data_IF_611477112668
#
_entry.id   IF_611477112668
#
_cell.length_a   1.000
_cell.length_b   1.000
_cell.length_c   1.000
_cell.angle_alpha   90.00
_cell.angle_beta   90.00
_cell.angle_gamma   90.00
#
_symmetry.space_group_name_H-M   'P 1'
#
loop_
_entity.id
_entity.type
_entity.pdbx_description
1 polymer ?
#
# COMPACT_ATOMS: atom_id res chain seq x y z
N UNK A 1 4.60 -42.43 13.92
CA UNK A 1 5.02 -42.79 12.21
C UNK A 1 5.67 -41.54 11.54
N UNK A 2 6.57 -41.67 11.30
CA UNK A 2 7.76 -41.03 10.75
C UNK A 2 7.03 -40.40 9.02
N UNK A 3 7.43 -39.12 8.98
CA UNK A 3 7.08 -38.36 7.38
C UNK A 3 8.81 -38.08 7.31
N UNK A 4 9.99 -38.46 6.08
CA UNK A 4 10.75 -38.18 5.92
C UNK A 4 10.77 -37.18 4.53
N UNK A 5 12.00 -36.98 4.54
CA UNK A 5 12.00 -36.26 2.58
C UNK A 5 12.24 -34.77 2.90
N UNK A 6 12.99 -33.97 3.34
CA UNK A 6 13.79 -32.95 2.93
C UNK A 6 15.05 -32.71 2.27
N UNK A 7 14.57 -33.41 1.27
CA UNK A 7 16.11 -33.30 0.37
C UNK A 7 16.36 -33.82 -0.94
N UNK A 8 15.31 -33.21 -1.66
CA UNK A 8 15.44 -32.86 -3.41
C UNK A 8 14.48 -31.98 -3.68
N UNK A 9 15.45 -30.82 -3.67
CA UNK A 9 14.95 -29.68 -4.18
C UNK A 9 15.92 -28.65 -4.92
N UNK A 10 17.76 -29.19 -4.82
CA UNK A 10 18.92 -28.86 -5.19
C UNK A 10 18.78 -28.94 -6.67
N UNK A 11 18.44 -28.54 -7.47
CA UNK A 11 18.71 -28.51 -9.19
C UNK A 11 17.56 -27.05 -9.56
N UNK A 12 17.72 -25.97 -10.41
CA UNK A 12 18.50 -26.18 -11.02
C UNK A 12 17.63 -24.82 -11.77
N UNK A 13 19.09 -23.40 -11.19
CA UNK A 13 18.71 -21.91 -11.83
C UNK A 13 19.96 -21.38 -12.69
N UNK A 14 20.42 -21.84 -12.95
CA UNK A 14 21.87 -21.67 -13.48
C UNK A 14 21.50 -20.57 -14.81
N UNK A 15 21.06 -19.24 -14.60
CA UNK A 15 20.82 -18.37 -15.89
C UNK A 15 22.34 -17.45 -15.60
N UNK A 16 22.96 -18.15 -17.36
CA UNK A 16 23.72 -17.56 -18.26
C UNK A 16 23.66 -16.59 -19.06
N UNK A 17 23.38 -15.25 -18.39
CA UNK A 17 23.13 -14.18 -19.71
C UNK A 17 24.41 -13.38 -20.35
N UNK A 18 24.79 -13.81 -21.66
CA UNK A 18 25.51 -13.14 -22.36
C UNK A 18 25.71 -11.67 -22.62
N UNK A 19 26.70 -11.20 -22.57
CA UNK A 19 27.39 -9.61 -22.90
C UNK A 19 27.18 -9.27 -24.21
N UNK A 20 26.87 -7.94 -24.76
CA UNK A 20 26.99 -6.75 -25.38
C UNK A 20 26.53 -5.49 -24.61
N UNK A 21 27.38 -5.04 -24.18
CA UNK A 21 28.05 -3.52 -24.58
C UNK A 21 27.38 -2.48 -24.86
N UNK A 22 27.36 -0.80 -24.14
CA UNK A 22 27.83 0.20 -24.07
C UNK A 22 26.74 1.29 -23.97
N UNK A 23 26.20 0.94 -22.61
CA UNK A 23 25.57 2.03 -21.54
C UNK A 23 25.94 2.01 -19.99
N UNK A 24 27.61 1.90 -19.99
CA UNK A 24 28.14 1.21 -18.73
C UNK A 24 27.89 1.78 -17.41
N UNK A 25 28.60 3.06 -17.30
CA UNK A 25 28.84 3.32 -15.81
C UNK A 25 27.55 3.80 -14.91
N UNK A 26 26.43 4.23 -15.36
CA UNK A 26 25.03 4.43 -14.23
C UNK A 26 24.54 2.80 -13.89
N UNK A 27 24.64 1.77 -14.81
CA UNK A 27 23.76 0.67 -14.92
C UNK A 27 24.94 -0.36 -13.97
N UNK A 28 26.33 -0.03 -14.11
CA UNK A 28 27.16 -1.23 -13.69
C UNK A 28 27.40 -0.50 -11.80
N UNK A 29 26.80 0.15 -11.36
CA UNK A 29 26.96 0.62 -10.11
C UNK A 29 25.55 0.04 -9.26
N UNK A 30 24.74 -0.83 -10.16
CA UNK A 30 23.49 -1.48 -9.38
C UNK A 30 23.79 -2.96 -9.48
N UNK A 31 24.81 -3.23 -10.68
CA UNK A 31 25.33 -4.65 -11.27
C UNK A 31 26.52 -5.11 -10.69
N UNK A 32 27.17 -4.64 -9.89
CA UNK A 32 27.62 -5.50 -8.91
C UNK A 32 27.17 -6.63 -8.17
N UNK A 33 27.98 -7.70 -8.40
CA UNK A 33 27.54 -8.59 -7.57
C UNK A 33 27.49 -8.85 -6.37
N UNK A 34 26.12 -8.09 -5.83
CA UNK A 34 25.88 -8.37 -4.28
C UNK A 34 26.04 -9.61 -3.62
N UNK A 35 26.70 -9.40 -2.65
CA UNK A 35 27.36 -10.68 -2.17
C UNK A 35 25.74 -11.50 -2.14
N UNK A 36 25.11 -12.49 -2.41
CA UNK A 36 23.63 -13.14 -2.21
C UNK A 36 23.59 -14.12 -1.49
N UNK A 37 24.09 -12.98 0.20
CA UNK A 37 23.66 -13.50 1.31
C UNK A 37 22.09 -14.38 1.28
N UNK A 38 21.87 -15.16 1.05
CA UNK A 38 20.24 -16.20 1.54
C UNK A 38 19.81 -15.26 2.75
N UNK A 39 18.83 -14.78 2.80
CA UNK A 39 18.00 -14.57 4.28
C UNK A 39 17.22 -15.02 4.00
N UNK A 40 16.45 -16.11 5.11
CA UNK A 40 15.49 -16.56 5.36
C UNK A 40 14.47 -15.72 5.68
N UNK A 41 12.84 -15.42 5.69
CA UNK A 41 12.65 -14.22 6.21
C UNK A 41 10.83 -14.46 6.11
N UNK A 42 10.01 -14.24 7.01
CA UNK A 42 8.12 -13.89 6.10
C UNK A 42 8.17 -13.52 5.34
N UNK A 43 7.58 -13.89 4.98
CA UNK A 43 6.65 -12.98 3.52
C UNK A 43 5.81 -11.87 3.76
N UNK A 44 5.17 -11.82 5.53
CA UNK A 44 4.96 -11.04 5.86
C UNK A 44 5.51 -9.90 6.39
N UNK A 45 6.33 -9.95 6.88
CA UNK A 45 7.81 -9.64 7.30
C UNK A 45 8.11 -8.86 6.56
N UNK A 46 8.83 -9.26 5.13
CA UNK A 46 9.63 -8.86 4.12
C UNK A 46 8.64 -7.67 3.24
N UNK A 47 6.91 -7.99 3.22
CA UNK A 47 6.25 -6.46 2.73
C UNK A 47 5.74 -6.02 3.85
N UNK A 48 5.43 -6.16 4.97
CA UNK A 48 5.85 -4.77 6.17
C UNK A 48 6.84 -3.64 5.68
N UNK A 49 8.26 -4.42 6.05
CA UNK A 49 9.14 -3.53 5.48
C UNK A 49 9.61 -2.69 4.29
N UNK A 50 9.13 -3.30 3.14
CA UNK A 50 8.71 -2.82 2.20
C UNK A 50 8.18 -1.59 2.33
N UNK A 51 6.37 -1.91 2.17
CA UNK A 51 5.12 -0.92 2.23
C UNK A 51 5.90 0.06 3.23
N UNK A 52 6.38 0.08 4.73
CA UNK A 52 6.07 0.89 5.85
C UNK A 52 7.26 1.74 5.26
N UNK A 53 8.36 1.42 4.48
CA UNK A 53 9.54 2.01 4.04
C UNK A 53 9.14 2.87 2.63
N UNK A 54 8.40 2.22 1.53
CA UNK A 54 8.17 2.69 0.89
C UNK A 54 7.13 4.36 1.05
N UNK A 55 5.82 3.81 1.82
CA UNK A 55 5.26 5.01 2.45
C UNK A 55 5.69 5.83 3.23
N UNK A 56 7.03 5.86 4.34
CA UNK A 56 7.63 6.67 5.20
C UNK A 56 8.77 7.59 3.94
N UNK A 57 8.74 7.14 2.94
CA UNK A 57 10.13 7.58 2.14
C UNK A 57 9.29 8.62 1.16
N UNK A 58 7.94 8.48 0.99
CA UNK A 58 6.84 9.23 0.31
C UNK A 58 6.16 10.45 1.43
N UNK A 59 5.76 10.03 2.45
CA UNK A 59 5.60 10.78 3.38
C UNK A 59 6.35 11.69 4.15
N UNK A 60 7.51 10.95 4.40
CA UNK A 60 8.40 12.03 4.38
C UNK A 60 9.70 12.15 4.03
N UNK A 61 10.76 11.66 4.46
CA UNK A 61 12.51 11.63 3.45
C UNK A 61 12.93 10.49 2.87
N UNK A 62 14.20 10.80 2.75
CA UNK A 62 14.93 9.56 2.97
C UNK A 62 15.67 9.08 3.96
N UNK A 63 15.72 9.74 5.38
CA UNK A 63 15.81 9.71 6.54
C UNK A 63 15.22 8.84 7.34
N UNK A 64 13.57 9.22 7.60
CA UNK A 64 12.58 8.65 7.76
C UNK A 64 12.27 7.05 7.46
N UNK A 65 12.44 6.67 6.60
CA UNK A 65 12.64 5.69 5.76
C UNK A 65 13.70 4.21 6.02
N UNK A 66 15.11 5.42 6.60
CA UNK A 66 15.54 4.64 7.02
C UNK A 66 15.82 4.51 8.60
N UNK A 67 15.25 5.26 9.03
CA UNK A 67 15.51 5.65 10.86
C UNK A 67 14.51 4.30 11.14
N UNK A 68 15.45 3.28 11.57
CA UNK A 68 15.12 1.89 12.81
C UNK A 68 14.45 2.10 13.70
N UNK A 69 15.05 3.25 14.60
CA UNK A 69 13.81 3.13 15.61
C UNK A 69 12.75 3.73 15.23
N UNK A 70 12.01 4.84 14.33
CA UNK A 70 10.74 4.90 14.04
C UNK A 70 10.13 3.93 13.89
N UNK A 71 10.66 2.97 12.97
CA UNK A 71 10.18 1.84 12.22
C UNK A 71 9.69 0.59 13.32
N UNK A 72 10.59 0.77 14.23
CA UNK A 72 10.28 -0.47 15.36
C UNK A 72 9.04 0.39 16.21
N UNK A 73 8.92 1.74 16.54
CA UNK A 73 8.40 2.31 17.56
C UNK A 73 7.05 1.90 16.53
N UNK A 74 6.89 2.45 15.41
CA UNK A 74 5.67 2.13 14.37
C UNK A 74 5.17 0.78 14.67
N UNK A 75 5.90 -0.27 14.69
CA UNK A 75 5.06 -1.56 14.25
C UNK A 75 5.24 -2.24 15.45
N UNK A 76 5.78 -1.72 16.62
CA UNK A 76 5.29 -2.14 18.17
C UNK A 76 4.01 -1.52 18.65
N UNK A 77 3.84 -0.22 17.81
CA UNK A 77 2.39 0.49 18.83
C UNK A 77 0.78 -0.33 17.48
N UNK A 78 1.62 -0.42 16.30
CA UNK A 78 0.30 -0.82 15.39
C UNK A 78 0.40 -2.03 15.99
N UNK A 79 1.27 -3.24 16.23
CA UNK A 79 0.84 -5.14 16.65
C UNK A 79 -0.12 -4.33 18.34
N UNK A 80 0.42 -3.68 18.92
CA UNK A 80 0.06 -3.35 19.94
C UNK A 80 -1.89 -2.96 20.54
N UNK A 81 -1.45 -2.16 19.44
CA UNK A 81 -3.13 -1.17 19.12
C UNK A 81 -3.82 -2.26 18.27
N UNK A 82 -3.27 -3.38 17.73
CA UNK A 82 -4.22 -4.13 16.85
C UNK A 82 -4.80 -5.52 17.59
N UNK A 83 -3.87 -5.73 18.34
CA UNK A 83 -4.59 -6.63 19.59
C UNK A 83 -5.12 -6.35 20.46
N UNK A 84 -4.82 -4.85 21.24
CA UNK A 84 -5.87 -4.15 22.23
C UNK A 84 -7.30 -4.11 21.77
N UNK A 85 -7.23 -4.00 20.05
CA UNK A 85 -8.79 -3.61 19.66
C UNK A 85 -9.98 -5.01 19.73
N UNK A 86 -8.55 -6.33 19.30
CA UNK A 86 -9.46 -7.36 19.56
C UNK A 86 -9.66 -8.07 20.53
N UNK A 87 -8.57 -7.27 21.66
CA UNK A 87 -9.32 -8.29 23.38
C UNK A 87 -10.33 -7.50 23.52
N UNK A 88 -10.37 -6.05 22.74
CA UNK A 88 -11.69 -5.53 23.28
C UNK A 88 -12.72 -5.59 22.27
N UNK A 89 -13.24 -6.16 20.89
CA UNK A 89 -14.12 -6.53 20.19
C UNK A 89 -14.74 -7.85 20.89
N UNK A 90 -13.66 -8.85 21.34
CA UNK A 90 -14.02 -10.12 21.26
C UNK A 90 -14.31 -10.46 22.99
N UNK A 91 -14.23 -9.44 23.71
CA UNK A 91 -14.52 -9.82 25.17
C UNK A 91 -16.05 -9.19 25.29
N UNK A 92 -17.11 -9.95 25.53
CA UNK A 92 -18.60 -10.36 25.71
C UNK A 92 -19.09 -9.48 26.79
N UNK A 93 -18.88 -9.08 28.14
CA UNK A 93 -18.58 -8.41 29.11
C UNK A 93 -18.58 -7.19 29.21
N UNK A 94 -19.77 -5.98 28.65
CA UNK A 94 -19.50 -4.99 28.46
C UNK A 94 -18.83 -4.34 29.54
N UNK A 95 -18.85 -4.46 30.92
CA UNK A 95 -18.47 -3.68 31.83
C UNK A 95 -17.42 -4.01 32.34
N UNK A 96 -16.55 -5.20 31.79
CA UNK A 96 -15.74 -5.96 32.36
C UNK A 96 -14.81 -5.59 31.32
N UNK A 97 -15.08 -5.32 29.98
CA UNK A 97 -14.43 -5.11 28.75
C UNK A 97 -13.61 -3.66 29.27
N UNK A 98 -14.86 -2.65 29.66
CA UNK A 98 -13.89 -1.42 29.68
C UNK A 98 -12.70 -1.63 30.94
N UNK A 99 -13.12 -2.12 32.19
CA UNK A 99 -12.28 -2.08 32.95
C UNK A 99 -11.07 -2.97 32.40
N UNK A 100 -10.85 -3.55 31.98
CA UNK A 100 -9.75 -4.83 31.02
C UNK A 100 -9.16 -3.84 29.92
N UNK A 101 -9.46 -3.05 29.61
CA UNK A 101 -8.68 -2.64 28.01
C UNK A 101 -8.69 -1.04 28.12
N UNK A 102 -9.24 -0.47 29.39
CA UNK A 102 -8.88 1.02 29.71
C UNK A 102 -7.69 1.15 29.80
N UNK A 103 -6.29 0.19 30.84
CA UNK A 103 -5.20 0.31 30.84
C UNK A 103 -4.33 0.48 29.95
N UNK A 104 -4.74 -1.26 28.98
CA UNK A 104 -4.35 -1.46 28.15
C UNK A 104 -4.48 -0.27 26.32
N UNK A 105 -5.58 0.62 26.25
CA UNK A 105 -5.73 1.91 25.64
C UNK A 105 -4.81 2.61 26.25
N UNK A 106 -5.00 2.83 27.63
CA UNK A 106 -4.21 4.15 28.21
C UNK A 106 -2.44 3.92 28.02
N UNK A 107 -2.38 2.48 28.34
CA UNK A 107 -1.10 1.88 27.71
C UNK A 107 -0.56 3.00 25.94
N UNK A 108 -1.52 2.06 25.26
CA UNK A 108 -1.24 1.97 23.97
C UNK A 108 -1.01 3.77 23.39
N UNK A 109 -2.06 4.79 23.79
CA UNK A 109 -1.83 6.19 23.78
C UNK A 109 -1.16 6.97 24.33
N UNK A 110 -0.67 6.57 25.79
CA UNK A 110 0.09 7.70 26.43
C UNK A 110 1.75 7.48 26.21
N UNK A 111 1.81 5.22 26.01
CA UNK A 111 3.36 5.49 26.07
C UNK A 111 3.58 5.12 24.49
N UNK A 112 2.97 4.30 24.02
CA UNK A 112 3.71 3.81 22.50
C UNK A 112 3.25 4.79 21.40
N UNK A 113 1.87 5.48 22.01
CA UNK A 113 1.37 6.45 20.29
C UNK A 113 2.28 7.94 20.84
N UNK A 114 2.50 8.24 21.71
CA UNK A 114 3.61 9.20 22.11
C UNK A 114 4.84 9.26 21.63
N UNK A 115 5.59 8.11 22.12
CA UNK A 115 6.98 7.96 21.92
C UNK A 115 7.25 8.10 20.36
N UNK A 116 5.98 7.53 19.42
CA UNK A 116 5.94 7.54 17.86
C UNK A 116 5.92 8.67 17.34
N UNK A 117 4.77 9.60 17.95
CA UNK A 117 4.88 11.09 17.94
C UNK A 117 6.10 12.20 18.02
N UNK A 118 6.67 11.60 19.26
CA UNK A 118 7.74 12.83 19.63
C UNK A 118 8.67 12.20 18.56
N UNK A 119 9.21 10.91 17.95
CA UNK A 119 9.79 10.84 17.30
C UNK A 119 9.29 11.57 15.14
N UNK A 120 7.97 10.91 15.43
CA UNK A 120 7.90 12.08 13.94
C UNK A 120 7.84 13.95 13.82
N UNK A 121 7.74 13.96 15.08
CA UNK A 121 7.77 15.46 15.56
C UNK A 121 8.98 15.82 15.14
N UNK A 122 10.36 15.20 15.75
CA UNK A 122 11.48 15.79 15.58
C UNK A 122 11.90 15.82 14.79
N UNK A 123 11.73 15.20 13.74
CA UNK A 123 11.52 14.64 12.23
C UNK A 123 11.01 15.77 11.40
N UNK A 124 9.69 16.41 12.06
CA UNK A 124 9.16 17.45 11.43
C UNK A 124 9.80 19.02 11.84
N UNK A 125 10.19 18.84 13.22
CA UNK A 125 10.97 19.54 13.42
C UNK A 125 12.72 20.23 12.59
N UNK A 126 12.93 19.17 12.56
CA UNK A 126 15.01 19.30 12.33
C UNK A 126 14.36 19.94 10.07
N UNK A 127 13.17 19.04 9.44
CA UNK A 127 12.67 19.58 8.37
C UNK A 127 12.12 21.01 8.02
N UNK A 128 11.72 21.36 9.06
CA UNK A 128 11.61 22.60 8.91
C UNK A 128 12.62 23.75 9.64
N UNK A 129 13.77 23.40 10.43
CA UNK A 129 15.04 24.34 10.44
C UNK A 129 15.95 23.86 8.78
N UNK A 130 15.81 22.95 8.28
CA UNK A 130 16.25 22.54 6.85
C UNK A 130 15.85 23.71 5.99
N UNK A 131 14.47 24.06 5.49
CA UNK A 131 14.09 24.57 5.07
C UNK A 131 14.16 26.17 5.23
N UNK A 132 14.57 26.52 5.97
CA UNK A 132 15.19 27.68 6.09
C UNK A 132 16.48 28.59 5.70
N UNK A 133 17.13 26.88 5.59
CA UNK A 133 18.88 26.84 5.20
C UNK A 133 18.88 26.56 4.13
N UNK A 134 18.30 26.12 2.92
CA UNK A 134 18.38 25.48 1.36
C UNK A 134 16.97 25.32 0.54
N UNK A 135 16.80 25.88 -0.47
CA UNK A 135 15.72 25.91 -1.41
C UNK A 135 15.91 24.88 -2.38
N UNK A 136 15.90 23.71 -1.96
CA UNK A 136 16.09 22.43 -2.69
C UNK A 136 14.67 22.19 -3.53
N UNK A 137 14.54 22.20 -4.94
CA UNK A 137 13.47 22.22 -5.25
C UNK A 137 12.91 21.17 -6.02
N UNK A 138 14.14 20.19 -6.01
CA UNK A 138 13.27 18.94 -7.08
C UNK A 138 12.67 17.50 -6.14
N UNK A 139 12.99 18.00 -4.74
CA UNK A 139 12.20 16.29 -4.34
C UNK A 139 10.69 16.65 -3.66
N UNK A 140 9.62 16.49 -4.51
CA UNK A 140 8.32 16.18 -4.20
C UNK A 140 8.22 15.15 -3.23
N UNK A 141 7.87 15.71 -1.70
CA UNK A 141 7.38 15.12 -0.76
C UNK A 141 6.06 15.41 -0.23
N UNK A 142 5.28 14.70 0.29
CA UNK A 142 3.84 14.58 0.56
C UNK A 142 3.86 15.93 2.05
N UNK A 143 4.71 15.67 3.11
CA UNK A 143 5.18 16.41 4.34
C UNK A 143 5.08 18.35 3.26
N UNK A 144 5.84 18.14 2.51
CA UNK A 144 6.56 19.50 1.84
C UNK A 144 5.06 20.29 1.07
N UNK A 145 4.39 19.23 0.51
CA UNK A 145 2.93 19.54 0.21
C UNK A 145 2.18 19.96 1.16
N UNK A 146 1.82 19.23 1.87
CA UNK A 146 1.14 19.36 3.03
C UNK A 146 1.54 20.95 4.51
N UNK A 147 3.02 20.94 4.49
CA UNK A 147 3.31 21.73 4.99
C UNK A 147 3.43 23.73 3.98
N UNK A 148 3.11 23.43 2.72
CA UNK A 148 2.92 24.34 1.90
C UNK A 148 1.32 24.92 1.85
N UNK A 149 0.81 23.72 1.74
CA UNK A 149 -0.46 24.27 2.03
C UNK A 149 -1.42 24.41 3.55
N UNK A 150 -0.02 24.25 4.60
CA UNK A 150 -0.15 24.76 6.14
C UNK A 150 0.40 25.93 5.92
N UNK A 151 0.86 26.54 5.58
CA UNK A 151 2.09 27.31 5.20
C UNK A 151 1.85 28.83 5.44
N UNK A 152 0.66 29.30 5.97
CA UNK A 152 0.11 30.22 6.81
C UNK A 152 -0.20 30.55 8.07
N UNK A 153 0.44 28.90 8.75
CA UNK A 153 0.07 29.27 9.80
C UNK A 153 1.68 28.26 10.81
N UNK A 154 2.78 28.09 9.78
CA UNK A 154 3.77 26.84 10.39
C UNK A 154 4.28 27.63 11.55
N UNK A 155 4.28 28.61 11.80
CA UNK A 155 5.10 29.61 13.26
C UNK A 155 4.30 28.73 14.54
N UNK A 156 3.16 28.19 14.55
CA UNK A 156 2.50 28.03 15.68
C UNK A 156 2.79 26.71 16.20
N UNK A 157 3.17 26.21 17.41
CA UNK A 157 3.60 24.45 18.03
C UNK A 157 2.40 24.10 17.45
N UNK A 158 1.49 24.48 17.43
CA UNK A 158 0.14 23.64 17.25
C UNK A 158 -0.14 22.90 15.66
N UNK A 159 0.72 23.50 15.08
CA UNK A 159 0.79 22.83 13.91
C UNK A 159 1.81 22.18 13.57
N UNK A 160 3.13 22.07 14.49
CA UNK A 160 4.12 21.19 14.13
C UNK A 160 3.14 20.07 14.91
N UNK A 161 2.82 20.06 15.56
CA UNK A 161 1.79 18.92 16.26
C UNK A 161 1.10 18.21 15.57
N UNK A 162 -0.07 19.29 14.84
CA UNK A 162 -1.15 18.62 13.87
C UNK A 162 0.11 17.73 12.53
N UNK A 163 1.08 18.48 12.20
CA UNK A 163 1.74 17.78 10.93
C UNK A 163 2.56 16.75 11.39
N UNK A 164 2.59 16.16 12.75
CA UNK A 164 3.45 15.26 13.48
C UNK A 164 2.41 14.12 13.54
N UNK A 165 1.27 14.79 14.06
CA UNK A 165 0.17 13.83 13.59
C UNK A 165 0.00 13.13 12.56
N UNK A 166 -0.45 13.95 11.43
CA UNK A 166 -0.90 13.78 10.34
C UNK A 166 -0.08 12.89 9.38
N UNK A 167 1.39 12.95 10.35
CA UNK A 167 2.09 11.86 9.15
C UNK A 167 2.62 10.42 9.74
N UNK A 168 2.26 10.19 10.76
CA UNK A 168 2.17 9.01 11.61
C UNK A 168 0.60 8.83 11.20
N UNK A 169 -0.27 9.53 11.24
CA UNK A 169 -1.78 8.93 11.05
C UNK A 169 -1.83 8.33 9.28
N UNK A 170 -1.31 9.35 8.22
CA UNK A 170 -1.35 8.59 7.35
C UNK A 170 -0.28 7.50 6.19
N UNK A 171 1.02 7.49 7.48
CA UNK A 171 1.95 6.29 7.30
C UNK A 171 1.00 4.81 8.01
N UNK A 172 0.16 5.07 8.61
CA UNK A 172 -0.66 4.46 9.36
C UNK A 172 -1.64 3.58 8.55
N UNK A 173 -2.63 4.67 7.80
CA UNK A 173 -3.64 4.42 6.74
C UNK A 173 -3.28 3.98 5.47
N UNK A 174 -1.85 4.37 5.40
CA UNK A 174 -1.23 3.68 3.68
C UNK A 174 -0.24 2.81 4.03
N UNK A 175 -0.30 2.06 5.13
CA UNK A 175 1.17 0.91 4.61
C UNK A 175 0.56 -0.13 4.82
N UNK A 176 -0.94 -0.06 5.95
CA UNK A 176 -1.21 -1.81 6.33
C UNK A 176 -1.66 -2.36 5.17
N UNK A 177 -2.35 -1.93 4.42
CA UNK A 177 -3.45 -2.48 2.92
C UNK A 177 -2.26 -2.94 2.02
N UNK A 178 -1.22 -2.12 1.73
CA UNK A 178 -0.74 -2.89 0.58
C UNK A 178 0.46 -3.72 1.16
N UNK A 179 0.90 -3.50 2.59
CA UNK A 179 1.43 -4.83 3.35
C UNK A 179 0.79 -6.39 3.18
N UNK A 180 -0.79 -6.00 3.04
CA UNK A 180 -1.16 -7.34 2.72
C UNK A 180 -1.70 -7.91 1.71
N UNK A 181 -1.62 -7.24 0.29
CA UNK A 181 -1.88 -7.09 -0.59
C UNK A 181 -0.70 -8.10 -1.08
N UNK A 182 0.82 -6.54 -1.04
CA UNK A 182 2.05 -7.86 -1.37
C UNK A 182 2.26 -8.83 -0.78
N UNK A 183 2.10 -9.93 0.68
CA UNK A 183 2.31 -10.64 0.92
C UNK A 183 1.05 -11.70 0.46
N UNK A 184 0.05 -11.41 0.10
CA UNK A 184 -1.08 -12.64 -0.45
C UNK A 184 0.20 -13.01 -2.08
N UNK A 185 0.19 -11.59 -2.60
CA UNK A 185 0.98 -11.66 -4.15
C UNK A 185 2.12 -12.21 -3.83
N UNK A 186 2.86 -12.67 -3.37
CA UNK A 186 4.09 -13.30 -2.49
C UNK A 186 4.07 -14.75 -2.58
N UNK A 187 2.73 -15.23 -1.81
CA UNK A 187 2.44 -16.27 -1.70
C UNK A 187 1.49 -17.04 -2.73
N UNK A 188 0.82 -16.13 -3.35
CA UNK A 188 0.49 -17.05 -4.97
C UNK A 188 1.78 -17.03 -6.00
N UNK A 189 2.84 -16.14 -5.66
CA UNK A 189 3.59 -16.14 -6.75
C UNK A 189 4.18 -17.59 -6.66
N UNK A 190 5.09 -17.76 -5.15
CA UNK A 190 5.33 -19.08 -4.29
C UNK A 190 4.48 -20.48 -4.86
N UNK A 191 3.40 -20.21 -4.75
CA UNK A 191 2.25 -21.55 -5.09
C UNK A 191 2.33 -21.68 -6.81
N UNK A 192 2.51 -20.51 -7.22
CA UNK A 192 2.31 -20.64 -8.78
C UNK A 192 3.14 -20.29 -9.33
N UNK A 193 5.00 -20.37 -9.14
CA UNK A 193 6.36 -19.64 -9.70
C UNK A 193 6.20 -19.15 -11.66
N UNK A 194 5.31 -19.76 -12.19
CA UNK A 194 4.76 -19.38 -13.69
C UNK A 194 4.50 -18.17 -13.76
N UNK A 195 3.55 -17.92 -12.85
CA UNK A 195 2.54 -16.23 -12.85
C UNK A 195 3.54 -15.16 -12.43
N UNK A 196 4.65 -15.55 -11.49
CA UNK A 196 6.52 -14.83 -10.97
C UNK A 196 6.83 -14.62 -12.20
N UNK A 197 7.27 -15.49 -13.19
CA UNK A 197 8.08 -15.39 -14.22
C UNK A 197 7.43 -14.94 -15.54
N UNK A 198 6.32 -14.67 -15.23
CA UNK A 198 5.61 -13.85 -16.53
C UNK A 198 5.66 -12.58 -16.07
N UNK A 199 5.41 -12.18 -14.55
CA UNK A 199 5.02 -11.21 -14.40
C UNK A 199 6.43 -10.33 -13.88
N UNK A 200 7.30 -11.14 -13.70
CA UNK A 200 8.69 -10.23 -14.10
C UNK A 200 9.24 -10.20 -15.53
N UNK A 201 9.30 -10.93 -16.52
CA UNK A 201 9.20 -10.91 -17.73
C UNK A 201 8.21 -9.29 -18.32
N UNK A 202 7.26 -9.13 -17.87
CA UNK A 202 6.36 -8.10 -18.66
C UNK A 202 6.86 -7.06 -17.83
N UNK A 203 7.33 -6.69 -16.44
CA UNK A 203 8.01 -5.58 -15.44
C UNK A 203 8.87 -5.12 -16.33
N UNK A 204 10.46 -6.19 -16.83
CA UNK A 204 11.11 -6.07 -16.94
C UNK A 204 11.31 -5.45 -18.62
N UNK A 205 10.22 -5.69 -19.45
CA UNK A 205 9.99 -5.11 -20.99
C UNK A 205 9.49 -4.22 -20.81
N UNK A 206 8.56 -3.49 -19.46
CA UNK A 206 8.49 -2.09 -19.44
C UNK A 206 9.15 -1.32 -19.15
N UNK A 207 10.37 -1.76 -17.89
CA UNK A 207 11.39 -0.94 -17.95
C UNK A 207 12.50 -0.56 -18.86
N UNK A 208 12.67 -1.94 -19.85
CA UNK A 208 13.52 -1.99 -20.60
C UNK A 208 13.16 -0.68 -21.84
N UNK A 209 11.64 -0.77 -22.58
CA UNK A 209 11.07 0.25 -23.19
C UNK A 209 10.70 1.75 -22.79
N UNK A 210 10.34 1.75 -21.14
CA UNK A 210 9.89 3.36 -20.89
C UNK A 210 11.01 3.80 -19.77
N UNK A 211 11.61 3.11 -19.18
CA UNK A 211 12.45 3.17 -17.96
C UNK A 211 11.69 2.65 -16.70
N UNK A 212 12.42 3.41 -15.92
CA UNK A 212 11.61 3.66 -14.51
C UNK A 212 11.12 5.27 -14.52
N UNK A 213 9.89 4.70 -14.34
CA UNK A 213 8.68 5.96 -14.22
C UNK A 213 7.27 5.88 -14.49
N UNK A 214 6.69 6.46 -14.37
CA UNK A 214 4.96 6.13 -14.48
C UNK A 214 4.57 5.40 -15.28
N UNK A 215 5.25 6.40 -16.39
CA UNK A 215 4.82 5.59 -17.74
C UNK A 215 5.07 4.01 -18.12
N UNK A 216 5.92 3.03 -17.42
CA UNK A 216 6.22 1.91 -17.22
C UNK A 216 5.11 1.30 -16.61
N UNK A 217 4.25 1.77 -15.94
CA UNK A 217 2.65 1.53 -15.05
C UNK A 217 1.92 1.09 -15.93
N UNK A 218 1.45 1.77 -17.29
CA UNK A 218 0.67 2.04 -18.35
C UNK A 218 0.62 0.32 -19.07
N UNK A 219 2.29 -0.11 -19.04
CA UNK A 219 2.74 -1.62 -19.77
C UNK A 219 2.48 -2.58 -19.11
N UNK A 220 1.97 -2.30 -17.67
CA UNK A 220 1.91 -3.57 -16.85
C UNK A 220 0.41 -4.52 -16.49
N UNK A 221 0.00 -4.68 -17.86
CA UNK A 221 -1.68 -4.90 -17.21
C UNK A 221 -1.89 -6.19 -16.95
N UNK A 222 -1.04 -7.27 -17.34
CA UNK A 222 -1.23 -8.60 -16.17
C UNK A 222 -0.78 -8.45 -14.38
N UNK A 223 0.46 -7.29 -14.53
CA UNK A 223 0.79 -7.21 -12.61
C UNK A 223 -0.75 -6.52 -12.07
N UNK A 224 -1.31 -5.27 -13.16
CA UNK A 224 -2.67 -5.00 -12.48
C UNK A 224 -3.45 -5.94 -12.89
N UNK A 225 -4.16 -6.99 -13.49
CA UNK A 225 -4.57 -7.82 -13.41
C UNK A 225 -4.43 -8.86 -12.19
N UNK A 226 -3.38 -9.12 -12.22
CA UNK A 226 -2.89 -10.20 -10.86
C UNK A 226 -3.03 -9.75 -9.44
N UNK A 227 -2.50 -8.12 -9.06
CA UNK A 227 -2.79 -7.23 -8.22
C UNK A 227 -4.73 -7.76 -7.76
N UNK A 228 -5.61 -7.16 -8.73
CA UNK A 228 -7.07 -7.87 -8.69
C UNK A 228 -6.91 -8.76 -8.62
N UNK A 229 -6.76 -9.94 -8.63
CA UNK A 229 -7.55 -10.82 -8.48
C UNK A 229 -7.19 -11.35 -7.02
N UNK A 230 -5.69 -11.02 -6.63
CA UNK A 230 -5.50 -10.93 -5.50
C UNK A 230 -6.28 -10.51 -4.57
N UNK A 231 -6.73 -9.14 -4.97
CA UNK A 231 -7.81 -8.43 -4.21
C UNK A 231 -8.89 -9.12 -3.78
N UNK A 232 -9.47 -9.60 -5.32
CA UNK A 232 -10.73 -10.16 -4.95
C UNK A 232 -10.60 -11.91 -4.13
N UNK A 233 -10.27 -12.36 -4.29
CA UNK A 233 -10.01 -13.86 -3.08
C UNK A 233 -9.44 -13.52 -1.75
N UNK A 234 -8.36 -12.85 -1.70
CA UNK A 234 -8.14 -11.81 -0.24
C UNK A 234 -8.06 -10.79 -0.68
N UNK A 235 -9.41 -9.86 -0.16
CA UNK A 235 -10.07 -8.29 0.26
C UNK A 235 -9.18 -8.14 1.46
N UNK A 236 -8.82 -6.92 1.24
CA UNK A 236 -8.01 -6.10 2.63
C UNK A 236 -9.13 -6.12 3.64
N UNK A 237 -10.51 -5.50 3.10
CA UNK A 237 -12.18 -5.35 4.02
C UNK A 237 -13.24 -5.89 3.90
N UNK A 238 -13.24 -6.93 4.55
CA UNK A 238 -14.48 -7.87 4.20
C UNK A 238 -15.55 -7.14 3.46
N UNK A 239 -16.26 -5.93 3.83
CA UNK A 239 -17.16 -4.74 3.99
C UNK A 239 -15.95 -3.65 3.36
N UNK A 240 -16.83 -2.98 2.66
CA UNK A 240 -16.52 -1.18 2.38
C UNK A 240 -16.90 -0.44 2.97
N UNK A 241 -16.33 0.60 2.93
CA UNK A 241 -16.65 2.04 3.65
C UNK A 241 -17.98 1.88 4.16
N UNK A 242 -18.18 2.00 5.64
CA UNK A 242 -19.43 2.42 6.37
C UNK A 242 -20.38 3.88 6.23
N UNK A 243 -21.35 3.94 5.23
CA UNK A 243 -21.52 5.33 5.01
C UNK A 243 -23.47 5.13 6.16
N UNK A 244 -23.37 6.47 7.09
CA UNK A 244 -24.30 6.37 7.51
C UNK A 244 -25.09 7.72 7.09
N UNK A 245 -26.42 7.91 7.14
CA UNK A 245 -27.56 8.71 6.17
C UNK A 245 -27.87 9.39 7.55
N UNK A 246 -27.01 10.96 7.56
CA UNK A 246 -26.98 12.03 8.56
C UNK A 246 -28.20 12.86 9.02
N UNK A 247 -28.36 13.44 7.19
CA UNK A 247 -29.47 14.72 7.53
C UNK A 247 -30.78 14.36 6.81
N UNK A 248 -31.51 13.14 5.93
CA UNK A 248 -32.74 13.21 5.44
C UNK A 248 -32.65 11.98 4.77
N UNK A 249 -33.41 11.42 4.84
CA UNK A 249 -33.99 9.75 4.09
C UNK A 249 -32.67 10.23 2.82
N UNK A 250 -32.59 9.00 2.52
CA UNK A 250 -32.01 8.40 0.89
C UNK A 250 -32.91 8.03 0.36
N UNK A 251 -33.43 8.76 -0.64
CA UNK A 251 -34.02 7.43 -1.68
C UNK A 251 -33.43 7.17 -2.82
N UNK A 252 -33.51 5.75 -3.23
CA UNK A 252 -33.01 5.47 -4.03
C UNK A 252 -33.48 5.05 -5.72
N UNK A 253 -32.55 5.08 -6.52
CA UNK A 253 -33.40 5.50 -7.73
C UNK A 253 -34.27 4.29 -8.12
N UNK A 254 -34.31 3.16 -7.15
CA UNK A 254 -35.13 2.09 -7.55
C UNK A 254 -36.94 2.45 -6.35
N UNK A 255 -36.85 3.51 -5.74
CA UNK A 255 -38.05 3.98 -4.70
C UNK A 255 -37.30 3.33 -3.42
N UNK A 256 -35.95 2.40 -2.89
CA UNK A 256 -36.26 2.04 -1.70
C UNK A 256 -35.82 3.21 -1.48
N UNK A 257 -35.69 3.49 0.66
CA UNK A 257 -35.84 4.73 0.99
C UNK A 257 -34.82 4.27 1.99
N UNK A 258 -34.03 4.31 2.53
CA UNK A 258 -32.84 4.76 3.74
C UNK A 258 -33.42 5.52 4.74
N UNK A 259 -33.74 5.14 6.12
CA UNK A 259 -33.92 6.51 7.08
C UNK A 259 -32.76 7.16 7.45
N UNK A 260 -32.88 8.07 7.94
CA UNK A 260 -32.25 9.17 8.70
C UNK A 260 -31.60 8.13 9.77
N UNK A 261 -30.09 8.60 9.83
CA UNK A 261 -29.55 7.61 11.09
C UNK A 261 -28.96 5.69 10.30
N UNK A 262 -29.70 5.04 9.62
CA UNK A 262 -29.23 4.11 9.23
C UNK A 262 -27.90 3.95 8.57
N UNK A 263 -26.79 2.91 8.78
CA UNK A 263 -25.81 2.74 8.76
C UNK A 263 -25.88 1.66 7.67
N UNK A 264 -25.06 1.94 6.59
CA UNK A 264 -25.09 0.34 5.23
C UNK A 264 -23.44 0.31 5.15
N UNK A 265 -23.28 -0.69 4.39
CA UNK A 265 -21.86 -1.15 3.64
C UNK A 265 -22.04 -2.23 2.72
N UNK A 266 -21.13 -2.15 1.75
CA UNK A 266 -21.24 -2.61 0.56
C UNK A 266 -20.49 -4.31 0.84
N UNK A 267 -20.90 -5.88 1.31
CA UNK A 267 -20.53 -6.64 1.44
C UNK A 267 -19.58 -6.91 0.06
N UNK A 268 -18.16 -6.13 0.21
CA UNK A 268 -16.78 -6.44 -0.84
C UNK A 268 -16.36 -7.99 -0.97
N UNK A 269 -16.34 -8.69 0.27
CA UNK A 269 -15.89 -9.96 0.05
C UNK A 269 -16.81 -10.86 -0.57
N UNK A 270 -18.10 -10.97 -0.26
CA UNK A 270 -19.01 -11.81 -1.17
C UNK A 270 -19.23 -11.42 -2.17
N UNK A 271 -19.26 -9.96 -2.94
CA UNK A 271 -19.65 -9.78 -3.76
C UNK A 271 -18.50 -10.27 -4.88
N UNK A 272 -17.13 -10.27 -4.43
CA UNK A 272 -15.89 -10.78 -4.94
C UNK A 272 -15.93 -12.15 -5.13
N UNK A 273 -16.78 -13.28 -4.39
CA UNK A 273 -16.68 -14.40 -4.65
C UNK A 273 -18.20 -14.88 -5.55
N UNK A 274 -19.04 -14.05 -5.80
CA UNK A 274 -20.40 -14.31 -6.34
C UNK A 274 -20.31 -14.81 -7.60
N UNK A 275 -20.77 -16.47 -8.22
CA UNK A 275 -20.42 -17.07 -9.66
C UNK A 275 -21.02 -16.19 -10.63
N UNK A 276 -22.17 -15.81 -10.16
CA UNK A 276 -23.38 -14.98 -10.80
C UNK A 276 -21.98 -13.58 -11.80
N UNK A 277 -21.66 -12.94 -10.60
CA UNK A 277 -20.90 -11.79 -10.94
C UNK A 277 -19.30 -12.28 -12.11
N UNK A 278 -18.90 -13.41 -11.30
CA UNK A 278 -17.37 -14.00 -11.30
C UNK A 278 -17.21 -14.92 -12.34
N UNK A 279 -18.12 -16.04 -12.30
CA UNK A 279 -17.92 -17.07 -12.94
C UNK A 279 -17.50 -18.25 -11.90
N UNK A 280 -16.55 -18.71 -12.18
CA UNK A 280 -15.14 -19.53 -11.66
C UNK A 280 -14.87 -18.98 -10.33
N UNK A 281 -15.80 -18.60 -8.90
CA UNK A 281 -15.17 -17.76 -7.89
C UNK A 281 -13.84 -18.05 -7.20
N UNK A 282 -14.15 -19.34 -6.99
CA UNK A 282 -12.83 -20.27 -6.16
C UNK A 282 -11.35 -20.34 -6.74
N UNK A 283 -11.89 -20.21 -8.26
CA UNK A 283 -10.25 -20.33 -8.92
C UNK A 283 -9.57 -18.85 -8.85
N UNK A 284 -8.27 -19.07 -9.12
CA UNK A 284 -7.34 -18.14 -8.75
C UNK A 284 -6.75 -17.97 -10.32
N UNK A 285 -7.47 -16.74 -11.19
CA UNK A 285 -6.66 -16.88 -13.06
C UNK A 285 -6.31 -15.29 -12.97
N UNK A 286 -5.06 -15.11 -12.87
CA UNK A 286 -4.30 -14.03 -12.93
C UNK A 286 -4.70 -13.41 -14.44
N UNK A 287 -5.05 -13.28 -15.31
CA UNK A 287 -5.15 -12.85 -16.85
C UNK A 287 -7.19 -12.85 -16.34
N UNK A 288 -7.84 -12.95 -15.38
CA UNK A 288 -9.08 -12.64 -15.45
C UNK A 288 -9.55 -11.15 -16.01
N UNK A 289 -8.76 -10.29 -15.44
CA UNK A 289 -8.91 -9.05 -15.23
C UNK A 289 -8.62 -8.23 -17.34
N UNK A 290 -7.50 -8.64 -17.96
CA UNK A 290 -7.01 -8.91 -18.84
C UNK A 290 -8.11 -9.45 -19.43
N UNK A 291 -8.68 -10.74 -19.24
CA UNK A 291 -9.72 -10.74 -20.65
C UNK A 291 -11.10 -10.39 -20.84
N UNK A 292 -11.09 -9.57 -19.26
CA UNK A 292 -12.64 -8.74 -19.34
C UNK A 292 -12.34 -7.69 -19.97
N UNK A 293 -11.23 -6.92 -19.68
CA UNK A 293 -10.56 -5.64 -20.74
C UNK A 293 -10.78 -6.02 -21.81
N UNK A 294 -10.40 -6.88 -22.51
CA UNK A 294 -10.56 -7.15 -24.31
C UNK A 294 -11.47 -7.05 -24.66
N UNK A 295 -12.58 -8.05 -23.50
CA UNK A 295 -14.35 -8.38 -24.19
C UNK A 295 -14.92 -7.34 -24.20
N UNK A 296 -14.65 -5.84 -23.15
CA UNK A 296 -15.73 -4.70 -23.23
C UNK A 296 -15.19 -3.88 -24.36
N UNK A 297 -13.85 -3.73 -24.53
CA UNK A 297 -12.87 -3.18 -25.79
C UNK A 297 -13.86 -4.15 -27.07
N UNK A 298 -14.02 -4.96 -27.41
CA UNK A 298 -14.47 -5.90 -28.73
C UNK A 298 -15.71 -5.65 -28.50
N UNK A 299 -16.76 -5.61 -27.73
CA UNK A 299 -18.25 -5.38 -27.40
C UNK A 299 -18.55 -4.06 -28.05
N UNK A 300 -17.96 -2.69 -27.53
CA UNK A 300 -18.57 -1.20 -27.63
C UNK A 300 -17.99 -0.75 -28.83
N UNK A 301 -17.01 -2.04 -29.75
CA UNK A 301 -17.04 -1.47 -31.52
C UNK A 301 -16.13 -0.13 -31.81
N UNK A 302 -16.14 0.83 -30.52
CA UNK A 302 -14.49 1.94 -30.31
C UNK A 302 -14.51 1.05 -29.20
N UNK A 303 -12.45 1.47 -29.22
CA UNK A 303 -11.96 1.32 -27.90
C UNK A 303 -12.91 2.41 -27.15
N UNK A 304 -13.23 1.77 -26.25
CA UNK A 304 -13.91 2.64 -24.98
C UNK A 304 -12.86 3.68 -24.48
N UNK A 305 -12.97 4.45 -24.69
CA UNK A 305 -12.37 5.54 -24.26
C UNK A 305 -11.81 5.16 -22.80
N UNK A 306 -11.01 4.54 -22.34
CA UNK A 306 -10.11 3.60 -21.18
C UNK A 306 -9.96 4.90 -20.43
N UNK A 307 -10.77 5.50 -19.82
CA UNK A 307 -10.22 6.31 -19.16
C UNK A 307 -9.56 5.59 -17.92
N UNK A 308 -8.09 4.57 -18.23
CA UNK A 308 -7.44 4.16 -17.18
C UNK A 308 -7.22 5.61 -16.64
N UNK A 309 -7.37 5.99 -15.26
CA UNK A 309 -6.29 7.00 -14.66
C UNK A 309 -4.98 6.67 -15.60
N UNK A 310 -4.48 7.59 -16.65
CA UNK A 310 -3.09 7.09 -17.26
C UNK A 310 -2.33 7.93 -15.86
N UNK A 311 -1.25 7.43 -15.87
CA UNK A 311 -0.59 7.86 -14.41
C UNK A 311 0.28 8.71 -14.91
N UNK A 312 -0.50 9.93 -14.96
CA UNK A 312 0.45 11.33 -15.23
C UNK A 312 1.32 11.82 -14.26
N UNK A 313 2.63 12.36 -14.70
CA UNK A 313 3.72 12.16 -13.65
C UNK A 313 2.86 13.72 -12.82
N UNK A 314 3.45 14.02 -12.10
CA UNK A 314 2.67 14.47 -10.92
C UNK A 314 3.44 16.05 -11.86
N UNK A 315 4.13 16.20 -11.99
CA UNK A 315 4.84 17.22 -12.98
C UNK A 315 3.93 17.87 -14.27
N UNK A 316 3.47 16.56 -15.05
CA UNK A 316 2.08 16.76 -15.49
C UNK A 316 1.05 17.76 -15.27
N UNK A 317 0.56 16.97 -14.11
CA UNK A 317 -0.65 17.51 -13.10
C UNK A 317 -0.26 18.95 -12.48
N UNK A 318 0.98 18.93 -12.00
CA UNK A 318 1.22 20.99 -11.16
C UNK A 318 1.18 21.54 -12.50
N UNK A 319 1.30 21.07 -14.16
CA UNK A 319 1.33 22.24 -15.67
C UNK A 319 -0.08 22.07 -15.71
N UNK A 320 -1.14 21.75 -15.79
CA UNK A 320 -2.48 21.65 -16.39
C UNK A 320 -3.22 22.02 -15.44
N UNK A 321 -2.95 22.54 -13.78
CA UNK A 321 -4.33 23.09 -13.25
C UNK A 321 -3.15 24.46 -12.90
N UNK A 322 -4.08 25.20 -13.50
CA UNK A 322 -4.23 26.91 -13.01
C UNK A 322 -5.17 26.71 -11.54
N UNK A 323 -4.11 27.29 -10.51
CA UNK A 323 -4.80 27.69 -9.57
C UNK A 323 -6.49 27.25 -9.11
N UNK A 324 -6.24 26.16 -8.37
CA UNK A 324 -6.84 26.50 -7.12
C UNK A 324 -6.80 27.28 -5.82
#
# INVERSE_FOLDING_TARGET
MSVPMIEEAKSSLDLNVGEKSGMDSTIATLQAPIPVERKIMSVVELANDLSLRTFTRVLGDKELCRDQKYIDAFNTWSRGNMMTGFITLMFPFEYLRLAVTWPLTLYQKHVRQQNLFNIAKSHVIRRLEERLGTRDKTEVDTLKSAMKLMATEISNPESINSLAAQLWQLTWAGAQSPTMTLANMFVRVLEHPEHGKTLYEEARSAVENHGWGDAMLNHMSLMDSFIREVHRLYPVFSMNTQIKVMNQPFTFSDGFTLPKGTVFAFPAASLSLDSELVGNPEEFDPYRFVKLAKQDNERDGQPLKQERPTWHSVSEITSAQGVF
#
